data_IF_492410924892
#
_entry.id   IF_492410924892
#
_cell.length_a   1.000
_cell.length_b   1.000
_cell.length_c   1.000
_cell.angle_alpha   90.00
_cell.angle_beta   90.00
_cell.angle_gamma   90.00
#
_symmetry.space_group_name_H-M   'P 1'
#
loop_
_entity.id
_entity.type
_entity.pdbx_description
1 polymer ?
#
# COMPACT_ATOMS: atom_id res chain seq x y z
N UNK A 1 -22.98 -14.51 32.11
CA UNK A 1 -22.69 -14.25 30.84
C UNK A 1 -22.86 -12.51 30.68
N UNK A 2 -22.11 -11.92 30.08
CA UNK A 2 -22.04 -10.78 29.58
C UNK A 2 -22.94 -10.53 28.43
N UNK A 3 -24.06 -9.43 28.60
CA UNK A 3 -25.18 -9.35 27.41
C UNK A 3 -24.21 -7.90 26.79
N UNK A 4 -25.08 -8.61 25.10
CA UNK A 4 -24.38 -7.67 24.58
C UNK A 4 -25.62 -7.37 23.42
N UNK A 5 -25.65 -6.19 22.88
CA UNK A 5 -26.29 -5.49 21.84
C UNK A 5 -25.66 -5.35 20.25
N UNK A 6 -26.29 -6.17 19.56
CA UNK A 6 -25.44 -6.15 18.66
C UNK A 6 -26.49 -5.06 17.54
N UNK A 7 -25.78 -4.37 16.18
CA UNK A 7 -26.33 -3.31 15.63
C UNK A 7 -24.78 -3.00 14.58
N UNK A 8 -25.55 -2.75 13.41
CA UNK A 8 -24.74 -2.61 12.38
C UNK A 8 -24.16 -1.04 12.04
N UNK A 9 -22.95 -0.80 11.98
CA UNK A 9 -22.55 0.67 11.61
C UNK A 9 -22.80 1.67 10.58
N UNK A 10 -23.33 3.04 11.38
CA UNK A 10 -23.86 3.66 10.59
C UNK A 10 -23.03 5.39 10.53
N UNK A 11 -21.63 5.05 11.31
CA UNK A 11 -21.26 6.18 12.08
C UNK A 11 -20.76 7.22 10.22
N UNK A 12 -20.59 6.55 9.43
CA UNK A 12 -20.10 7.59 8.57
C UNK A 12 -21.16 7.22 6.55
N UNK A 13 -21.82 8.15 6.40
CA UNK A 13 -22.65 8.18 5.53
C UNK A 13 -22.03 7.15 4.20
N UNK A 14 -21.15 7.67 4.03
CA UNK A 14 -20.04 7.26 2.73
C UNK A 14 -19.34 5.79 3.06
N UNK A 15 -19.38 5.02 4.20
CA UNK A 15 -18.83 3.93 4.65
C UNK A 15 -20.30 2.57 3.69
N UNK A 16 -19.82 1.65 3.15
CA UNK A 16 -20.37 0.59 2.72
C UNK A 16 -19.57 -0.62 3.40
N UNK A 17 -19.00 -0.66 4.53
CA UNK A 17 -18.76 -1.93 5.07
C UNK A 17 -19.86 -2.65 6.11
N UNK A 18 -20.58 -1.76 6.48
CA UNK A 18 -22.03 -2.08 7.16
C UNK A 18 -21.66 -3.23 8.46
N UNK A 19 -20.74 -3.00 9.08
CA UNK A 19 -19.57 -3.92 9.76
C UNK A 19 -20.80 -3.79 11.61
N UNK A 20 -20.76 -4.93 12.08
CA UNK A 20 -21.38 -5.52 12.76
C UNK A 20 -20.63 -5.26 14.20
N UNK A 21 -21.39 -4.38 15.44
CA UNK A 21 -21.06 -3.68 16.60
C UNK A 21 -21.64 -4.29 17.58
N UNK A 22 -20.80 -5.07 18.05
CA UNK A 22 -20.76 -5.50 19.64
C UNK A 22 -20.96 -4.41 20.64
N UNK A 23 -21.96 -4.22 21.33
CA UNK A 23 -22.23 -3.07 22.26
C UNK A 23 -22.43 -3.61 23.61
N UNK A 24 -21.45 -3.67 24.27
CA UNK A 24 -21.03 -4.36 26.12
C UNK A 24 -21.65 -3.01 26.51
N UNK A 25 -22.55 -3.45 28.22
CA UNK A 25 -22.56 -2.28 29.08
C UNK A 25 -22.25 -3.22 29.87
N UNK A 26 -21.48 -2.36 31.24
CA UNK A 26 -21.15 -2.78 32.33
C UNK A 26 -21.63 -1.56 33.48
N UNK A 27 -22.70 -1.53 33.60
CA UNK A 27 -23.04 -0.44 34.62
C UNK A 27 -23.04 0.88 33.73
N UNK A 28 -22.88 1.88 34.57
CA UNK A 28 -22.92 3.01 33.50
C UNK A 28 -21.85 2.80 32.08
N UNK A 29 -21.27 2.36 32.28
CA UNK A 29 -19.69 2.48 30.83
C UNK A 29 -20.30 1.83 29.90
N UNK A 30 -20.23 1.95 28.25
CA UNK A 30 -20.30 1.57 27.29
C UNK A 30 -19.10 1.11 26.80
N UNK A 31 -18.95 -0.13 26.43
CA UNK A 31 -17.40 -0.54 25.56
C UNK A 31 -18.47 -1.48 24.13
N UNK A 32 -17.80 -0.69 22.90
CA UNK A 32 -17.93 -0.98 21.47
C UNK A 32 -16.91 -1.73 20.57
N UNK A 33 -17.21 -2.73 20.54
CA UNK A 33 -16.21 -3.46 19.61
C UNK A 33 -16.73 -4.07 18.61
N UNK A 34 -15.75 -4.43 17.39
CA UNK A 34 -15.97 -4.92 16.06
C UNK A 34 -16.41 -3.08 15.00
N UNK A 35 -15.71 -3.15 13.90
CA UNK A 35 -16.00 -2.40 12.96
C UNK A 35 -14.31 -2.30 12.46
N UNK A 36 -14.35 -2.45 10.74
CA UNK A 36 -13.10 -2.66 10.35
C UNK A 36 -12.55 -1.11 10.43
N UNK A 37 -12.78 0.20 10.41
CA UNK A 37 -11.93 0.94 10.66
C UNK A 37 -11.37 1.45 11.98
N UNK A 38 -11.93 0.42 13.39
CA UNK A 38 -10.99 1.27 14.89
C UNK A 38 -11.61 2.06 15.32
N UNK A 39 -12.74 2.54 14.78
CA UNK A 39 -13.46 4.15 15.22
C UNK A 39 -13.47 4.13 16.86
N UNK A 40 -14.47 3.10 16.77
CA UNK A 40 -15.18 2.63 18.52
C UNK A 40 -13.88 1.86 19.61
N UNK A 41 -12.57 1.32 18.88
CA UNK A 41 -11.77 0.59 19.63
C UNK A 41 -10.84 1.63 20.10
N UNK A 42 -10.62 2.46 19.07
CA UNK A 42 -9.47 4.30 19.90
C UNK A 42 -9.99 5.00 20.68
N UNK A 43 -11.10 4.72 21.33
CA UNK A 43 -11.45 5.96 22.23
C UNK A 43 -10.78 6.17 23.59
N UNK A 44 -9.52 5.20 23.70
CA UNK A 44 -8.92 5.29 25.27
C UNK A 44 -7.36 5.87 24.69
N UNK A 45 -7.15 6.14 23.38
CA UNK A 45 -5.63 6.72 23.36
C UNK A 45 -6.06 8.25 23.00
N UNK A 46 -6.44 8.91 23.65
CA UNK A 46 -6.35 10.52 23.65
C UNK A 46 -4.91 11.19 24.12
N UNK A 47 -3.99 11.01 23.16
CA UNK A 47 -2.56 11.46 23.20
C UNK A 47 -2.59 12.39 22.04
N UNK A 48 -1.28 13.40 22.29
CA UNK A 48 -1.14 14.62 21.55
C UNK A 48 -1.31 13.76 19.81
N UNK A 49 -2.41 13.48 18.90
CA UNK A 49 -2.81 13.04 17.57
C UNK A 49 -1.60 13.87 16.50
N UNK A 50 -0.57 12.62 15.94
CA UNK A 50 0.64 13.27 15.27
C UNK A 50 -0.09 13.37 13.82
N UNK A 51 0.59 14.28 12.45
CA UNK A 51 0.22 14.03 11.08
C UNK A 51 -0.24 12.67 10.53
N UNK A 52 -0.75 12.58 9.57
CA UNK A 52 -1.31 11.34 8.78
C UNK A 52 -0.34 11.48 7.67
N UNK A 53 1.13 10.73 7.46
CA UNK A 53 1.63 11.24 6.42
C UNK A 53 0.83 10.01 5.64
N UNK A 54 0.81 9.12 5.41
CA UNK A 54 -0.49 8.09 4.78
C UNK A 54 -1.73 9.09 3.86
N UNK A 55 -1.99 9.69 4.66
CA UNK A 55 -3.54 10.56 4.38
C UNK A 55 -2.91 11.78 3.22
N UNK A 56 -1.78 12.49 3.35
CA UNK A 56 -0.97 13.41 2.52
C UNK A 56 -0.65 12.83 1.75
N UNK A 57 -0.03 11.65 1.74
CA UNK A 57 0.85 10.74 0.39
C UNK A 57 -0.84 10.92 -0.35
N UNK A 58 -2.14 10.44 0.09
CA UNK A 58 -2.94 9.82 -0.73
C UNK A 58 -3.57 11.11 -0.99
N UNK A 59 -3.37 12.33 0.01
CA UNK A 59 -4.14 13.69 -0.94
C UNK A 59 -2.85 13.85 -2.51
N UNK A 60 -1.69 13.93 -2.02
CA UNK A 60 -0.62 13.87 -3.33
C UNK A 60 -1.08 13.76 -4.26
N UNK A 61 -1.17 12.06 -4.13
CA UNK A 61 -1.52 10.72 -5.16
C UNK A 61 -3.08 11.27 -5.95
N UNK A 62 -4.11 11.81 -5.44
CA UNK A 62 -5.06 12.34 -6.15
C UNK A 62 -5.15 13.97 -6.77
N UNK A 63 -4.41 14.41 -6.59
CA UNK A 63 -4.30 15.79 -6.98
C UNK A 63 -3.14 15.68 -8.34
N UNK A 64 -2.30 14.30 -8.51
CA UNK A 64 -2.11 14.03 -9.24
C UNK A 64 -2.83 13.68 -10.43
N UNK A 65 -3.12 12.43 -10.07
CA UNK A 65 -4.45 11.63 -10.37
C UNK A 65 -5.37 12.19 -11.30
N UNK A 66 -6.27 13.27 -11.06
CA UNK A 66 -7.41 14.29 -11.40
C UNK A 66 -6.89 15.25 -12.08
N UNK A 67 -5.58 14.93 -12.38
CA UNK A 67 -5.41 16.43 -13.56
C UNK A 67 -5.90 15.77 -15.20
N UNK A 68 -6.01 15.14 -15.02
CA UNK A 68 -6.20 14.18 -16.37
C UNK A 68 -8.14 14.68 -16.75
N UNK A 69 -8.63 15.22 -17.85
CA UNK A 69 -9.68 15.96 -18.14
C UNK A 69 -10.90 14.84 -17.82
N UNK A 70 -10.38 13.56 -18.65
CA UNK A 70 -11.31 12.71 -19.13
C UNK A 70 -10.73 11.05 -18.13
N UNK A 71 -10.84 11.71 -16.58
CA UNK A 71 -10.64 10.63 -15.34
C UNK A 71 -11.75 11.22 -14.55
N UNK A 72 -12.80 9.82 -14.61
CA UNK A 72 -13.98 10.29 -14.47
C UNK A 72 -13.79 10.05 -12.73
N UNK A 73 -14.53 10.62 -11.80
CA UNK A 73 -14.97 10.95 -10.43
C UNK A 73 -15.64 9.77 -10.46
N UNK A 74 -15.35 9.22 -8.95
CA UNK A 74 -16.42 7.66 -8.38
C UNK A 74 -17.60 7.80 -8.76
N UNK A 75 -18.39 8.92 -8.82
CA UNK A 75 -20.10 9.70 -9.01
C UNK A 75 -20.54 10.05 -9.95
N UNK A 76 -19.54 10.23 -11.23
CA UNK A 76 -19.63 10.48 -12.56
C UNK A 76 -20.10 9.72 -13.39
N UNK A 77 -21.15 9.72 -14.48
CA UNK A 77 -21.37 8.99 -15.06
C UNK A 77 -20.20 9.48 -16.41
N UNK A 78 -20.56 8.62 -17.36
CA UNK A 78 -19.41 8.87 -18.40
C UNK A 78 -20.51 9.35 -19.21
N UNK A 79 -19.60 10.65 -20.32
CA UNK A 79 -20.24 10.95 -21.06
C UNK A 79 -20.43 10.38 -22.52
N UNK A 80 -21.68 10.37 -23.67
CA UNK A 80 -22.02 9.78 -25.04
C UNK A 80 -20.52 10.23 -25.70
N UNK A 81 -20.51 9.24 -26.57
CA UNK A 81 -19.40 9.25 -27.55
C UNK A 81 -17.55 8.86 -27.04
N UNK A 82 -16.98 8.80 -26.10
CA UNK A 82 -15.74 8.35 -26.06
C UNK A 82 -15.58 6.88 -25.51
N UNK A 83 -15.20 5.70 -25.45
CA UNK A 83 -15.10 4.62 -25.02
C UNK A 83 -14.89 4.72 -23.62
N UNK A 84 -15.50 3.89 -22.11
CA UNK A 84 -14.45 3.67 -21.18
C UNK A 84 -13.68 3.28 -20.88
N UNK A 85 -12.63 3.39 -20.41
CA UNK A 85 -11.78 2.39 -20.02
C UNK A 85 -11.86 2.08 -18.66
N UNK A 86 -11.67 1.23 -18.54
CA UNK A 86 -12.10 0.55 -16.34
C UNK A 86 -10.11 0.37 -16.27
N UNK A 87 -10.38 0.52 -15.52
CA UNK A 87 -8.91 0.18 -14.30
C UNK A 87 -8.96 0.19 -13.50
N UNK A 88 -8.94 -1.07 -12.83
CA UNK A 88 -8.72 -1.34 -11.44
C UNK A 88 -7.55 -0.92 -9.86
N UNK A 89 -8.22 0.08 -9.33
CA UNK A 89 -6.95 0.38 -7.75
C UNK A 89 -6.93 -0.78 -7.04
N UNK A 90 -6.28 -1.08 -7.66
CA UNK A 90 -5.63 -2.80 -6.62
C UNK A 90 -3.95 -3.54 -7.37
N UNK A 91 -3.24 -3.82 -6.56
CA UNK A 91 -1.80 -4.23 -7.38
C UNK A 91 -0.91 -3.14 -7.51
N UNK A 92 -0.36 -3.76 -8.59
CA UNK A 92 0.85 -2.71 -9.32
C UNK A 92 -0.36 -0.97 -9.42
N UNK A 93 -1.70 -1.00 -9.87
CA UNK A 93 -1.84 0.23 -10.07
C UNK A 93 -2.41 1.00 -9.33
N UNK A 94 -2.33 0.87 -7.83
CA UNK A 94 -2.22 1.51 -6.55
C UNK A 94 -1.03 2.58 -6.66
N UNK A 95 0.57 2.07 -7.56
CA UNK A 95 1.40 3.30 -7.41
C UNK A 95 1.59 3.92 -9.09
N UNK A 96 1.06 2.85 -9.71
CA UNK A 96 1.16 3.39 -11.64
C UNK A 96 -0.37 4.13 -12.26
N UNK A 97 -1.39 4.16 -11.15
CA UNK A 97 -2.69 4.57 -12.20
C UNK A 97 -2.39 5.60 -12.76
N UNK A 98 -1.44 6.80 -12.07
CA UNK A 98 -1.00 8.50 -12.62
C UNK A 98 -0.62 7.74 -13.98
N UNK A 99 -0.02 6.46 -14.23
CA UNK A 99 0.51 6.40 -15.49
C UNK A 99 -0.51 5.60 -16.41
N UNK A 100 -1.25 4.96 -16.06
CA UNK A 100 -2.50 4.54 -16.59
C UNK A 100 -3.63 4.91 -16.99
N UNK A 101 -4.23 5.96 -15.87
CA UNK A 101 -5.06 6.58 -16.49
C UNK A 101 -4.64 7.85 -17.23
N UNK A 102 -3.71 8.24 -17.71
CA UNK A 102 -3.15 9.67 -18.08
C UNK A 102 -3.07 8.97 -19.56
N UNK A 103 -2.42 8.17 -19.46
CA UNK A 103 -2.31 7.66 -20.82
C UNK A 103 -3.51 7.95 -21.90
N UNK A 104 -4.32 7.02 -21.45
CA UNK A 104 -6.11 7.26 -21.64
C UNK A 104 -6.59 8.33 -22.11
N UNK A 105 -6.48 9.05 -20.50
CA UNK A 105 -7.04 10.44 -20.89
C UNK A 105 -6.27 11.23 -22.00
N UNK A 106 -4.74 11.49 -22.33
CA UNK A 106 -4.83 11.92 -23.26
C UNK A 106 -5.06 11.48 -24.60
N UNK A 107 -5.15 10.57 -24.73
CA UNK A 107 -6.35 9.99 -25.60
C UNK A 107 -7.31 10.69 -26.17
N UNK A 108 -8.16 10.83 -25.89
CA UNK A 108 -9.80 10.92 -25.52
C UNK A 108 -10.46 10.14 -25.14
N UNK A 109 -10.23 8.96 -24.56
CA UNK A 109 -10.97 8.24 -23.44
C UNK A 109 -11.49 8.74 -22.45
N UNK A 110 -12.13 7.84 -21.84
CA UNK A 110 -12.90 8.23 -20.31
C UNK A 110 -12.16 7.26 -19.81
N UNK A 111 -11.50 7.44 -18.48
CA UNK A 111 -10.94 6.83 -17.84
C UNK A 111 -12.04 6.49 -16.21
N UNK A 112 -12.62 5.31 -16.22
CA UNK A 112 -12.72 4.91 -15.29
C UNK A 112 -12.29 4.08 -14.28
N UNK A 113 -12.05 4.82 -12.59
CA UNK A 113 -11.43 3.85 -11.75
C UNK A 113 -12.05 3.19 -10.54
N UNK A 114 -12.07 2.28 -10.26
CA UNK A 114 -12.57 1.18 -9.36
C UNK A 114 -12.62 2.41 -8.06
N UNK A 115 -13.46 2.64 -7.14
CA UNK A 115 -12.97 3.30 -5.82
C UNK A 115 -12.39 2.36 -4.83
N UNK A 116 -12.30 2.72 -3.90
CA UNK A 116 -11.32 2.88 -2.81
C UNK A 116 -11.90 1.26 -1.97
N UNK A 117 -10.83 0.16 -2.15
CA UNK A 117 -11.52 -0.97 -1.50
C UNK A 117 -12.54 -1.20 -0.42
N UNK A 118 -13.32 -1.57 -0.70
CA UNK A 118 -14.63 -1.96 0.42
C UNK A 118 -14.92 -3.75 0.59
N UNK A 119 -15.78 -3.55 1.50
CA UNK A 119 -15.97 -5.01 1.89
C UNK A 119 -17.05 -5.76 0.77
N UNK A 120 -17.71 -5.31 -0.20
CA UNK A 120 -17.98 -5.22 -1.25
C UNK A 120 -16.71 -5.86 -2.32
N UNK A 121 -16.15 -5.06 -2.40
CA UNK A 121 -14.80 -5.42 -3.33
C UNK A 121 -13.67 -6.42 -2.63
N UNK A 122 -14.07 -6.67 -1.62
CA UNK A 122 -13.11 -8.18 -0.91
C UNK A 122 -13.99 -9.15 -1.14
N UNK A 123 -15.75 -9.04 -0.90
CA UNK A 123 -16.14 -10.00 -1.09
C UNK A 123 -16.38 -10.51 -2.79
N UNK A 124 -16.53 -9.95 -3.83
CA UNK A 124 -16.64 -10.01 -5.41
C UNK A 124 -14.97 -11.15 -4.96
N UNK A 125 -14.06 -10.69 -4.99
CA UNK A 125 -12.38 -10.89 -5.06
C UNK A 125 -12.47 -12.67 -4.58
N UNK A 126 -13.06 -13.11 -3.26
CA UNK A 126 -13.06 -14.02 -2.26
C UNK A 126 -14.36 -15.10 -3.42
N UNK A 127 -15.34 -14.39 -3.78
CA UNK A 127 -16.14 -15.73 -4.85
C UNK A 127 -15.52 -15.90 -5.63
N UNK A 128 -15.15 -14.65 -6.97
CA UNK A 128 -14.12 -14.81 -8.01
C UNK A 128 -12.83 -16.33 -7.64
N UNK A 129 -12.25 -16.50 -6.81
CA UNK A 129 -11.27 -17.28 -6.64
C UNK A 129 -11.32 -18.72 -6.59
N UNK A 130 -10.57 -19.44 -7.65
CA UNK A 130 -10.60 -21.16 -8.08
C UNK A 130 -9.38 -21.03 -7.19
N UNK A 131 -8.12 -20.72 -6.81
CA UNK A 131 -6.93 -21.46 -6.03
C UNK A 131 -7.12 -20.21 -5.17
N UNK A 132 -6.42 -20.55 -3.83
CA UNK A 132 -5.91 -19.97 -3.11
C UNK A 132 -4.31 -19.07 -3.37
N UNK A 133 -4.57 -17.77 -2.82
CA UNK A 133 -3.45 -16.93 -3.16
C UNK A 133 -3.17 -15.55 -2.10
N UNK A 134 -2.58 -14.75 -2.22
CA UNK A 134 -2.01 -13.44 -1.02
C UNK A 134 -3.73 -12.90 -1.03
N UNK A 135 -3.81 -12.10 0.08
CA UNK A 135 -5.00 -10.89 -0.32
C UNK A 135 -5.29 -9.90 -1.21
N UNK A 136 -3.93 -9.29 -1.48
CA UNK A 136 -3.97 -8.29 -2.80
C UNK A 136 -4.40 -8.65 -4.07
N UNK A 137 -4.15 -10.23 -4.33
CA UNK A 137 -4.68 -10.90 -5.53
C UNK A 137 -5.96 -11.41 -5.66
N UNK A 138 -6.77 -11.75 -4.68
CA UNK A 138 -7.77 -11.89 -3.65
C UNK A 138 -8.45 -10.29 -4.22
N UNK A 139 -8.28 -9.32 -3.76
CA UNK A 139 -9.03 -8.28 -3.89
C UNK A 139 -8.76 -7.43 -5.59
N UNK A 140 -7.82 -7.49 -6.13
CA UNK A 140 -7.92 -7.16 -7.52
C UNK A 140 -8.80 -8.20 -8.53
N UNK A 141 -9.06 -9.27 -8.16
CA UNK A 141 -10.25 -10.20 -9.07
C UNK A 141 -11.44 -9.17 -8.33
N UNK A 142 -11.95 -8.47 -7.31
CA UNK A 142 -13.02 -7.74 -6.95
C UNK A 142 -13.15 -7.06 -7.67
N UNK A 143 -12.15 -5.73 -7.53
CA UNK A 143 -11.94 -4.45 -8.61
C UNK A 143 -11.92 -4.79 -9.91
N UNK A 144 -11.42 -5.91 -10.63
CA UNK A 144 -12.14 -5.96 -12.00
C UNK A 144 -13.62 -6.60 -12.12
N UNK A 145 -14.31 -7.43 -11.41
CA UNK A 145 -15.37 -7.92 -11.33
C UNK A 145 -16.82 -6.93 -10.94
N UNK A 146 -15.85 -5.77 -10.21
CA UNK A 146 -16.91 -4.36 -10.15
C UNK A 146 -16.93 -3.58 -11.34
N UNK A 147 -15.59 -3.77 -12.54
CA UNK A 147 -15.53 -3.03 -13.82
C UNK A 147 -16.24 -3.10 -14.81
N UNK A 148 -17.07 -4.96 -15.03
CA UNK A 148 -17.40 -5.68 -15.65
C UNK A 148 -18.71 -5.22 -16.39
N UNK A 149 -18.84 -4.47 -15.84
CA UNK A 149 -20.60 -4.00 -16.37
C UNK A 149 -20.80 -2.15 -16.45
N UNK A 150 -19.29 -1.47 -16.26
CA UNK A 150 -19.27 -0.19 -16.12
C UNK A 150 -17.97 0.29 -16.84
N UNK A 151 -17.65 -0.35 -17.59
CA UNK A 151 -16.18 -0.16 -18.71
C UNK A 151 -16.37 -0.73 -19.72
N UNK A 152 -16.20 -0.12 -21.03
CA UNK A 152 -16.04 -0.89 -22.67
C UNK A 152 -14.68 -1.85 -22.44
N UNK A 153 -13.80 -1.36 -22.13
CA UNK A 153 -12.53 -1.88 -22.23
C UNK A 153 -12.33 -2.02 -20.35
N UNK A 154 -11.13 -3.20 -20.47
CA UNK A 154 -10.65 -3.29 -18.83
C UNK A 154 -9.18 -3.39 -19.64
N UNK A 155 -8.59 -2.25 -19.49
CA UNK A 155 -7.07 -2.48 -19.16
C UNK A 155 -6.22 -3.14 -17.85
N UNK A 156 -5.75 -4.03 -18.33
CA UNK A 156 -5.28 -5.14 -17.25
C UNK A 156 -3.65 -5.17 -17.96
N UNK A 157 -2.79 -4.19 -17.17
CA UNK A 157 -1.23 -4.74 -17.68
C UNK A 157 -0.80 -5.52 -16.65
N UNK A 158 -0.04 -6.31 -17.68
CA UNK A 158 0.93 -7.42 -16.96
C UNK A 158 2.54 -6.47 -16.65
N UNK A 159 3.03 -5.81 -15.95
CA UNK A 159 4.06 -5.22 -15.51
C UNK A 159 5.04 -6.35 -15.04
N UNK A 160 6.19 -6.42 -15.84
CA UNK A 160 7.22 -7.39 -15.56
C UNK A 160 8.08 -7.15 -14.82
N UNK A 161 8.83 -5.66 -14.84
CA UNK A 161 9.48 -5.32 -14.04
C UNK A 161 9.50 -3.55 -13.55
N UNK A 162 9.65 -3.00 -12.43
CA UNK A 162 10.22 -1.94 -12.08
C UNK A 162 11.37 -1.33 -12.40
N UNK A 163 11.46 0.63 -12.63
CA UNK A 163 12.83 1.23 -12.80
C UNK A 163 13.92 0.75 -11.18
N UNK A 164 15.30 0.26 -11.50
CA UNK A 164 15.98 0.20 -10.29
C UNK A 164 17.10 1.06 -10.25
N UNK A 165 17.77 1.59 -9.01
CA UNK A 165 18.69 2.66 -9.37
C UNK A 165 20.19 1.81 -9.95
N UNK A 166 20.29 0.62 -9.66
CA UNK A 166 21.33 -0.08 -10.39
C UNK A 166 20.63 -1.17 -12.02
N UNK A 167 21.63 -1.07 -13.30
CA UNK A 167 21.48 -1.40 -13.91
C UNK A 167 21.62 -2.80 -13.94
N UNK A 168 22.32 -3.52 -13.24
CA UNK A 168 22.18 -5.45 -12.84
C UNK A 168 21.19 -5.41 -11.87
N UNK A 169 20.39 -4.86 -11.47
CA UNK A 169 19.42 -4.83 -10.85
C UNK A 169 18.29 -5.30 -11.76
N UNK A 170 17.60 -6.73 -11.98
CA UNK A 170 16.27 -7.00 -12.63
C UNK A 170 15.21 -6.10 -12.22
N UNK A 171 14.90 -5.89 -10.96
CA UNK A 171 13.73 -5.48 -10.54
C UNK A 171 11.94 -6.03 -11.17
N UNK A 172 12.27 -7.04 -11.19
CA UNK A 172 11.15 -7.94 -11.39
C UNK A 172 10.06 -8.07 -10.22
N UNK A 173 8.37 -7.65 -10.52
CA UNK A 173 7.60 -8.32 -10.13
C UNK A 173 7.67 -9.56 -9.38
N UNK A 174 7.02 -10.14 -8.50
CA UNK A 174 6.34 -11.19 -7.79
C UNK A 174 5.34 -12.30 -8.87
N UNK A 175 5.74 -13.52 -9.00
CA UNK A 175 5.02 -14.46 -10.33
C UNK A 175 3.20 -14.06 -10.37
N UNK A 176 2.64 -13.85 -8.71
CA UNK A 176 1.31 -13.65 -8.48
C UNK A 176 1.00 -12.46 -9.00
N UNK A 177 1.57 -11.42 -9.13
CA UNK A 177 1.31 -9.62 -9.87
C UNK A 177 1.19 -10.07 -11.49
N UNK A 178 2.17 -10.33 -11.62
CA UNK A 178 2.58 -10.91 -13.21
C UNK A 178 1.41 -11.91 -14.29
N UNK A 179 1.15 -12.77 -13.38
CA UNK A 179 0.28 -14.04 -13.45
C UNK A 179 -1.57 -13.41 -13.79
N UNK A 180 -1.38 -11.69 -12.72
CA UNK A 180 -2.69 -11.14 -12.35
C UNK A 180 -3.95 -11.55 -13.37
N UNK A 181 -3.51 -10.70 -14.24
CA UNK A 181 -4.34 -10.79 -15.38
C UNK A 181 -4.78 -12.30 -15.89
N UNK A 182 -3.97 -13.06 -16.42
CA UNK A 182 -4.40 -14.47 -16.59
C UNK A 182 -5.54 -14.92 -16.07
N UNK A 183 -4.90 -15.00 -14.82
CA UNK A 183 -5.88 -15.59 -13.02
C UNK A 183 -7.42 -14.80 -13.02
N UNK A 184 -7.27 -13.51 -13.16
CA UNK A 184 -8.73 -13.00 -13.24
C UNK A 184 -9.51 -13.55 -14.24
N UNK A 185 -8.76 -13.87 -15.59
CA UNK A 185 -9.59 -13.64 -17.28
C UNK A 185 -10.46 -15.02 -17.04
N UNK A 186 -9.35 -15.94 -16.48
CA UNK A 186 -9.59 -17.05 -16.46
C UNK A 186 -10.75 -17.62 -15.01
N UNK A 187 -11.00 -17.07 -13.97
CA UNK A 187 -11.54 -16.90 -12.45
C UNK A 187 -12.66 -16.05 -13.14
N UNK A 188 -13.18 -15.30 -14.03
CA UNK A 188 -14.17 -14.26 -14.43
C UNK A 188 -14.54 -14.82 -15.88
N UNK A 189 -14.12 -15.40 -16.42
CA UNK A 189 -14.45 -15.86 -18.21
C UNK A 189 -14.48 -14.62 -19.07
N UNK A 190 -13.38 -14.07 -18.87
CA UNK A 190 -13.49 -12.34 -19.32
C UNK A 190 -13.15 -12.46 -21.37
N UNK A 191 -13.65 -12.64 -21.79
CA UNK A 191 -13.47 -12.04 -23.44
C UNK A 191 -12.45 -11.43 -23.85
N UNK A 192 -11.60 -12.00 -24.54
CA UNK A 192 -10.51 -11.11 -24.88
C UNK A 192 -10.88 -9.65 -25.76
N UNK A 193 -11.82 -9.71 -26.36
CA UNK A 193 -12.20 -8.22 -27.11
C UNK A 193 -12.21 -7.39 -26.13
N UNK A 194 -12.75 -7.70 -24.79
CA UNK A 194 -12.74 -6.50 -24.22
C UNK A 194 -11.35 -5.71 -22.71
N UNK A 195 -10.80 -6.96 -23.65
CA UNK A 195 -9.14 -7.07 -22.09
C UNK A 195 -7.92 -6.35 -23.61
N UNK A 196 -7.85 -5.04 -22.62
CA UNK A 196 -6.37 -4.69 -22.72
C UNK A 196 -5.19 -4.77 -21.76
N UNK A 197 -4.40 -5.86 -22.99
CA UNK A 197 -2.79 -6.66 -21.50
C UNK A 197 -2.05 -6.50 -22.26
N UNK A 198 -1.13 -5.43 -22.04
CA UNK A 198 0.38 -5.18 -22.85
C UNK A 198 1.23 -5.76 -21.36
N UNK A 199 2.02 -6.88 -22.36
CA UNK A 199 3.03 -7.29 -21.31
C UNK A 199 4.08 -5.75 -20.88
N UNK A 200 4.46 -4.49 -19.90
CA UNK A 200 4.93 -3.71 -20.21
C UNK A 200 6.49 -3.72 -19.23
N UNK A 201 7.73 -3.72 -20.08
CA UNK A 201 8.50 -3.77 -18.70
C UNK A 201 8.93 -1.80 -18.63
N UNK A 202 8.48 -1.41 -17.17
CA UNK A 202 8.62 -0.37 -16.39
C UNK A 202 9.71 0.18 -16.67
N UNK A 203 10.86 -0.51 -16.47
CA UNK A 203 12.38 -0.06 -16.51
C UNK A 203 13.19 0.11 -17.43
N UNK A 204 12.45 -0.11 -18.82
CA UNK A 204 12.99 0.34 -19.82
C UNK A 204 12.05 1.41 -20.35
N UNK A 205 11.08 2.04 -19.65
CA UNK A 205 10.68 3.46 -20.09
C UNK A 205 9.23 3.76 -20.82
N UNK A 206 9.58 4.55 -21.17
CA UNK A 206 7.64 5.16 -22.03
C UNK A 206 7.58 4.26 -23.45
N UNK A 207 9.18 4.24 -23.96
CA UNK A 207 9.15 4.08 -25.22
C UNK A 207 9.02 2.44 -25.37
N UNK A 208 9.42 1.64 -24.43
CA UNK A 208 8.63 0.18 -24.50
C UNK A 208 7.09 0.39 -24.13
N UNK A 209 6.63 0.87 -23.40
CA UNK A 209 4.94 0.74 -23.29
C UNK A 209 4.31 1.53 -24.64
N UNK A 210 4.81 2.30 -24.94
CA UNK A 210 4.55 2.58 -26.27
C UNK A 210 4.09 1.52 -27.34
N UNK A 211 5.36 0.26 -27.38
CA UNK A 211 5.22 -0.55 -28.13
C UNK A 211 4.20 -1.79 -27.63
N UNK A 212 4.42 -1.86 -26.53
CA UNK A 212 3.89 -2.77 -25.68
C UNK A 212 2.06 -2.28 -26.08
N UNK A 213 1.48 -1.16 -25.92
CA UNK A 213 0.07 -0.54 -25.92
C UNK A 213 0.08 -0.47 -27.09
N UNK A 214 1.03 -0.19 -27.85
CA UNK A 214 0.62 -0.51 -29.56
C UNK A 214 0.12 -1.42 -30.56
N UNK A 215 0.81 -2.72 -29.81
CA UNK A 215 0.40 -4.25 -29.67
C UNK A 215 -1.04 -4.75 -29.61
N UNK A 216 -1.02 -4.50 -27.93
CA UNK A 216 -2.46 -4.70 -27.17
C UNK A 216 -3.76 -3.73 -27.56
N UNK A 217 -3.23 -2.76 -28.06
CA UNK A 217 -5.31 -1.74 -28.25
C UNK A 217 -5.77 -2.85 -29.33
N UNK A 218 -6.80 -2.72 -28.88
CA UNK A 218 -7.79 -3.21 -30.12
C UNK A 218 -7.61 -2.12 -31.24
N UNK A 219 -7.81 -2.83 -32.53
CA UNK A 219 -7.37 -1.91 -33.61
C UNK A 219 -8.48 -0.51 -33.84
N UNK A 220 -9.68 -0.30 -32.81
CA UNK A 220 -10.22 0.71 -33.27
C UNK A 220 -10.13 1.56 -31.88
N UNK A 221 -9.54 1.14 -31.32
CA UNK A 221 -8.18 1.96 -29.90
C UNK A 221 -7.48 2.85 -30.71
N UNK A 222 -6.85 1.94 -31.64
CA UNK A 222 -5.09 2.49 -31.95
C UNK A 222 -4.91 4.02 -32.61
N UNK A 223 -4.35 5.05 -31.90
CA UNK A 223 -4.38 6.29 -32.63
C UNK A 223 -3.49 6.21 -33.50
N UNK A 224 -3.60 7.32 -33.94
CA UNK A 224 -2.73 7.16 -35.46
C UNK A 224 -1.63 8.50 -35.28
N UNK A 225 -0.88 7.86 -36.22
CA UNK A 225 0.64 8.53 -35.95
C UNK A 225 1.26 8.56 -34.44
N UNK A 226 1.57 9.69 -34.27
CA UNK A 226 2.53 10.06 -32.97
C UNK A 226 1.32 10.08 -31.65
N UNK A 227 0.36 9.95 -31.73
CA UNK A 227 -0.55 10.06 -30.98
C UNK A 227 -0.26 9.10 -29.58
N UNK A 228 0.13 7.93 -29.57
CA UNK A 228 -0.08 7.32 -28.50
C UNK A 228 1.76 7.54 -27.72
N UNK A 229 2.91 8.08 -28.67
CA UNK A 229 4.05 8.31 -28.27
C UNK A 229 4.18 9.10 -27.39
N UNK A 230 3.23 10.43 -27.60
CA UNK A 230 2.55 11.39 -27.05
C UNK A 230 1.94 11.56 -25.78
N UNK A 231 1.16 10.78 -25.82
CA UNK A 231 0.27 10.68 -24.44
C UNK A 231 1.17 9.55 -23.89
N UNK A 232 1.93 8.27 -24.14
CA UNK A 232 2.38 7.87 -23.18
C UNK A 232 3.84 8.71 -22.61
N UNK A 233 4.63 9.28 -23.29
CA UNK A 233 5.30 9.90 -22.75
C UNK A 233 5.38 11.59 -21.56
N UNK A 234 3.56 11.80 -21.94
CA UNK A 234 3.42 12.86 -21.29
C UNK A 234 2.80 11.90 -20.09
N UNK A 235 1.96 11.30 -19.71
CA UNK A 235 1.69 10.38 -18.65
C UNK A 235 2.94 9.83 -18.37
N UNK A 236 4.02 9.32 -18.55
CA UNK A 236 5.76 9.14 -17.88
C UNK A 236 5.52 10.49 -16.60
N UNK A 237 5.76 11.45 -17.72
CA UNK A 237 6.30 12.65 -17.05
C UNK A 237 5.53 13.00 -15.40
N UNK A 238 3.78 12.47 -15.98
CA UNK A 238 3.56 12.78 -14.69
C UNK A 238 3.46 12.03 -13.60
N UNK A 239 3.58 10.62 -13.73
CA UNK A 239 3.94 9.97 -12.77
C UNK A 239 5.48 9.88 -12.18
N UNK A 240 6.62 10.54 -13.04
CA UNK A 240 7.91 11.02 -12.56
C UNK A 240 7.34 12.06 -11.72
N UNK A 241 6.49 13.14 -11.93
CA UNK A 241 6.18 14.19 -11.26
C UNK A 241 5.80 14.20 -9.83
N UNK A 242 4.63 13.20 -9.53
CA UNK A 242 4.45 12.65 -8.77
C UNK A 242 5.82 12.03 -7.96
N UNK A 243 6.18 11.11 -8.51
CA UNK A 243 7.64 10.32 -7.44
C UNK A 243 8.39 11.56 -7.17
N UNK A 244 8.93 12.83 -7.47
CA UNK A 244 9.25 13.40 -7.11
C UNK A 244 8.63 14.91 -6.14
N UNK A 245 7.58 15.30 -6.41
CA UNK A 245 6.67 15.89 -5.52
C UNK A 245 6.61 15.10 -3.51
N UNK A 246 6.65 13.58 -4.13
CA UNK A 246 6.57 12.55 -2.89
C UNK A 246 7.90 13.01 -2.07
N UNK A 247 8.94 12.91 -3.12
CA UNK A 247 10.80 12.78 -2.31
C UNK A 247 10.70 14.36 -1.80
N UNK A 248 10.74 15.25 -2.89
CA UNK A 248 10.37 17.01 -1.86
C UNK A 248 9.46 16.94 -0.45
N UNK A 249 8.35 16.28 -0.62
CA UNK A 249 8.10 16.22 0.53
C UNK A 249 8.50 15.76 2.05
N UNK A 250 8.65 14.53 1.38
CA UNK A 250 9.96 13.73 2.67
C UNK A 250 11.07 14.56 2.61
N UNK A 251 11.40 15.28 2.33
CA UNK A 251 12.76 16.01 2.91
C UNK A 251 11.88 16.93 3.51
N UNK A 252 11.17 17.92 3.08
CA UNK A 252 10.52 18.60 3.66
C UNK A 252 10.50 18.17 5.69
N UNK A 253 9.92 17.28 5.75
CA UNK A 253 9.43 16.41 6.85
C UNK A 253 10.59 15.91 7.45
N UNK A 254 11.27 15.50 6.94
CA UNK A 254 12.82 15.10 7.73
C UNK A 254 13.63 16.24 8.02
N UNK A 255 13.60 17.12 7.73
CA UNK A 255 14.03 18.54 7.98
C UNK A 255 13.35 19.29 8.96
N UNK A 256 12.09 19.13 9.61
CA UNK A 256 11.13 19.33 10.36
C UNK A 256 11.31 18.37 11.35
N UNK A 257 11.71 17.25 11.28
CA UNK A 257 11.83 16.20 12.48
C UNK A 257 12.87 16.93 13.14
N UNK A 258 12.86 16.59 14.56
CA UNK A 258 13.61 16.80 15.61
C UNK A 258 14.17 15.11 15.39
N UNK A 259 15.68 15.08 15.58
CA UNK A 259 16.17 13.91 15.28
C UNK A 259 16.90 13.03 16.63
N UNK A 260 16.33 13.62 17.91
CA UNK A 260 16.06 12.55 18.94
C UNK A 260 14.97 11.95 19.07
N UNK A 261 14.00 12.81 18.47
CA UNK A 261 12.64 11.85 18.50
C UNK A 261 12.49 10.87 17.85
N UNK A 262 11.51 9.74 18.56
CA UNK A 262 11.48 8.48 17.29
C UNK A 262 10.61 8.93 16.03
N UNK A 263 11.13 8.36 14.67
CA UNK A 263 10.57 8.66 13.53
C UNK A 263 10.34 6.89 12.81
N UNK A 264 9.01 6.44 13.01
CA UNK A 264 8.95 5.09 12.33
C UNK A 264 8.71 5.20 10.94
N UNK A 265 9.64 4.62 10.20
CA UNK A 265 9.51 3.80 8.86
C UNK A 265 8.75 2.80 8.71
N UNK A 266 7.04 2.99 7.99
CA UNK A 266 6.81 2.33 7.49
C UNK A 266 7.12 1.51 5.75
N UNK A 267 7.48 0.39 5.85
CA UNK A 267 7.84 -0.14 4.10
C UNK A 267 6.93 -1.26 3.91
N UNK A 268 6.58 -1.41 2.77
CA UNK A 268 5.92 -2.49 2.32
C UNK A 268 5.99 -2.62 0.49
N UNK A 269 5.06 -3.03 0.26
CA UNK A 269 4.50 -3.90 -1.31
C UNK A 269 3.20 -2.41 -1.16
N UNK A 270 3.13 -1.62 -2.79
CA UNK A 270 2.27 -0.16 -2.45
C UNK A 270 0.95 -0.95 -2.63
N UNK A 271 0.53 -1.83 -2.91
CA UNK A 271 -1.04 -2.62 -2.25
C UNK A 271 -1.20 -2.51 -0.81
N UNK A 272 -0.06 -3.02 0.09
CA UNK A 272 -0.31 -3.02 1.23
C UNK A 272 0.02 -1.44 1.87
N UNK A 273 0.65 -0.57 1.90
CA UNK A 273 0.70 0.46 2.00
C UNK A 273 -0.47 1.49 2.00
N UNK A 274 -0.83 1.09 0.72
CA UNK A 274 -1.59 2.36 0.14
C UNK A 274 -3.14 1.86 -0.31
N UNK A 275 -3.66 0.74 0.41
CA UNK A 275 -4.82 0.56 0.43
C UNK A 275 -5.28 0.42 1.74
N UNK A 276 -5.98 1.33 2.36
CA UNK A 276 -6.83 1.28 3.79
C UNK A 276 -7.20 0.40 4.18
N UNK A 277 -8.22 -1.11 2.99
CA UNK A 277 -8.94 -1.95 3.42
C UNK A 277 -7.34 -3.15 3.54
N UNK A 278 -6.90 -3.35 2.68
CA UNK A 278 -5.67 -4.20 3.26
C UNK A 278 -5.18 -3.90 4.45
N UNK A 279 -4.41 -2.51 4.65
CA UNK A 279 -3.57 -2.64 5.67
C UNK A 279 -4.46 -1.87 7.00
N UNK A 280 -5.86 -2.27 7.04
CA UNK A 280 -6.81 -2.03 8.09
C UNK A 280 -6.58 -0.35 8.51
N UNK A 281 -6.47 0.69 8.01
CA UNK A 281 -6.36 2.21 8.61
C UNK A 281 -4.55 2.53 9.16
N UNK A 282 -3.84 1.68 9.04
CA UNK A 282 -2.58 1.84 9.52
C UNK A 282 -2.03 3.30 9.88
N UNK A 283 -1.83 3.93 9.49
CA UNK A 283 -1.52 5.58 9.06
C UNK A 283 -2.14 6.22 10.43
N UNK A 284 -3.97 6.21 10.07
CA UNK A 284 -4.33 6.73 10.69
C UNK A 284 -4.32 6.05 12.45
N UNK A 285 -4.07 4.93 12.33
CA UNK A 285 -3.61 4.43 13.91
C UNK A 285 -2.80 4.95 14.58
N UNK A 286 -1.53 4.83 13.84
CA UNK A 286 -0.17 5.56 14.07
C UNK A 286 -0.01 6.84 14.53
N UNK A 287 -1.05 7.95 13.58
CA UNK A 287 -1.14 9.10 13.78
C UNK A 287 -2.14 9.58 15.27
N UNK A 288 -3.08 8.44 15.75
CA UNK A 288 -3.92 8.35 16.90
C UNK A 288 -2.83 8.00 18.22
N UNK A 289 -2.12 7.17 17.76
CA UNK A 289 -0.89 6.84 18.84
C UNK A 289 0.15 7.81 19.20
N UNK A 290 -0.12 8.55 18.64
CA UNK A 290 1.06 10.05 19.04
C UNK A 290 2.10 9.07 18.22
N UNK A 291 2.22 8.38 17.31
CA UNK A 291 3.01 7.96 16.77
C UNK A 291 3.62 9.10 15.16
N UNK A 292 4.92 9.33 15.16
CA UNK A 292 5.08 9.91 13.95
C UNK A 292 5.55 9.04 12.73
N UNK A 293 4.61 8.46 11.88
CA UNK A 293 5.10 7.32 11.02
C UNK A 293 5.27 7.49 9.56
N UNK A 294 6.40 7.34 8.82
CA UNK A 294 6.47 8.08 7.72
C UNK A 294 6.72 6.53 6.02
N UNK A 295 5.72 6.69 5.47
CA UNK A 295 5.40 5.76 4.72
C UNK A 295 6.71 6.17 3.54
N UNK A 296 7.57 5.08 3.21
CA UNK A 296 8.68 4.65 2.56
C UNK A 296 8.77 5.39 1.20
N UNK A 297 7.39 5.67 0.45
CA UNK A 297 7.77 6.49 -0.72
C UNK A 297 8.21 7.87 -0.39
N UNK A 298 8.33 8.65 0.43
CA UNK A 298 8.93 9.87 1.11
C UNK A 298 10.01 9.51 0.84
N UNK A 299 10.77 8.49 1.15
CA UNK A 299 12.39 9.04 1.09
C UNK A 299 12.98 8.39 -0.45
N UNK A 300 14.40 8.60 -0.27
CA UNK A 300 14.99 8.67 -1.18
C UNK A 300 16.08 7.45 -1.14
N UNK A 301 15.77 6.27 -1.05
CA UNK A 301 16.34 4.78 -0.78
C UNK A 301 16.81 4.43 -1.74
N UNK A 302 16.80 5.25 -3.41
CA UNK A 302 17.67 4.65 -4.23
C UNK A 302 19.12 5.17 -4.27
N UNK A 303 19.76 5.68 -2.90
CA UNK A 303 20.62 6.21 -2.93
C UNK A 303 21.78 4.82 -2.14
N UNK A 304 20.94 4.00 -1.29
CA UNK A 304 21.35 2.62 -0.60
C UNK A 304 21.61 1.79 -1.68
N UNK A 305 22.76 1.04 -1.59
CA UNK A 305 23.57 -0.18 -2.07
C UNK A 305 22.92 -1.77 -1.56
N UNK A 306 22.62 -2.43 -2.51
CA UNK A 306 22.39 -3.97 -2.13
C UNK A 306 23.25 -4.85 -2.65
N UNK A 307 24.80 -4.49 -2.06
CA UNK A 307 25.99 -5.18 -3.04
C UNK A 307 25.64 -6.30 -2.02
N UNK A 308 25.43 -6.24 -0.68
CA UNK A 308 25.06 -7.26 -0.01
C UNK A 308 24.06 -8.46 0.08
N UNK A 309 23.16 -7.98 -0.87
CA UNK A 309 22.13 -8.92 -1.56
C UNK A 309 21.91 -8.60 -3.08
N UNK A 310 22.80 -9.63 -3.44
CA UNK A 310 23.12 -9.38 -5.07
C UNK A 310 22.14 -10.39 -5.84
N UNK A 311 21.43 -11.01 -5.42
CA UNK A 311 20.16 -12.28 -5.69
C UNK A 311 19.15 -11.91 -5.23
N UNK A 312 19.14 -10.57 -4.97
CA UNK A 312 17.47 -10.26 -4.66
C UNK A 312 17.11 -9.48 -5.82
N UNK A 313 16.18 -10.22 -7.05
CA UNK A 313 15.76 -9.69 -8.08
C UNK A 313 14.21 -8.96 -8.28
N UNK A 314 13.63 -9.21 -6.81
CA UNK A 314 11.96 -8.84 -7.10
C UNK A 314 12.31 -6.98 -7.09
N UNK A 315 12.00 -6.63 -7.47
CA UNK A 315 12.12 -4.80 -7.31
C UNK A 315 11.65 -4.40 -6.53
N UNK A 316 10.58 -4.43 -6.16
CA UNK A 316 9.50 -4.30 -4.67
C UNK A 316 10.62 -4.58 -3.42
N UNK A 317 11.26 -5.99 -3.22
CA UNK A 317 11.87 -6.16 -2.67
C UNK A 317 13.05 -5.48 -2.41
N UNK A 318 13.84 -5.12 -3.52
CA UNK A 318 15.33 -4.18 -3.25
C UNK A 318 14.89 -2.94 -2.58
N UNK A 319 13.59 -2.73 -2.84
CA UNK A 319 13.22 -1.65 -2.42
C UNK A 319 12.62 -1.16 -0.92
N UNK A 320 12.37 -2.34 -0.55
CA UNK A 320 12.03 -2.72 1.28
C UNK A 320 13.11 -2.75 2.00
N UNK A 321 14.44 -3.67 1.30
CA UNK A 321 15.99 -3.77 1.90
C UNK A 321 16.63 -2.46 2.02
N UNK A 322 16.88 -1.35 0.58
CA UNK A 322 16.98 -0.03 1.00
C UNK A 322 16.68 0.66 2.05
N UNK A 323 15.39 0.31 2.46
CA UNK A 323 14.58 1.20 3.01
C UNK A 323 14.71 0.48 4.45
N UNK A 324 14.97 -0.68 4.26
CA UNK A 324 15.67 -1.33 6.20
C UNK A 324 17.13 -0.55 6.26
N UNK A 325 18.07 -0.62 5.10
CA UNK A 325 19.61 0.38 5.42
C UNK A 325 19.39 1.39 5.85
N UNK A 326 18.55 2.09 5.27
CA UNK A 326 18.59 3.69 5.88
C UNK A 326 17.99 3.52 7.34
N UNK A 327 16.79 2.86 7.93
CA UNK A 327 16.53 2.55 9.19
C UNK A 327 17.71 2.54 9.96
N UNK A 328 18.29 1.37 9.52
CA UNK A 328 19.70 0.78 10.23
C UNK A 328 21.05 1.55 10.44
N UNK A 329 20.67 2.34 9.50
CA UNK A 329 22.05 3.58 9.77
C UNK A 329 21.53 4.99 10.30
N UNK A 330 20.09 5.14 10.57
CA UNK A 330 19.79 6.63 11.75
C UNK A 330 19.78 5.84 12.59
N UNK A 331 20.11 6.31 14.03
CA UNK A 331 19.57 6.16 15.52
C UNK A 331 18.12 5.61 15.79
N UNK A 332 17.33 6.51 15.19
CA UNK A 332 16.17 7.42 15.94
C UNK A 332 14.94 6.53 15.00
N UNK A 333 15.51 6.05 13.86
CA UNK A 333 14.76 5.34 13.01
C UNK A 333 14.24 4.16 13.39
N UNK A 334 12.84 3.71 13.34
CA UNK A 334 11.94 2.33 13.54
C UNK A 334 11.74 1.92 12.49
N UNK A 335 11.60 0.53 12.59
CA UNK A 335 11.03 -0.24 11.00
C UNK A 335 9.82 -0.82 11.87
N UNK A 336 8.58 -0.50 10.44
CA UNK A 336 7.45 -1.63 10.33
C UNK A 336 7.55 -1.93 9.06
N UNK A 337 7.13 -3.68 8.74
CA UNK A 337 7.16 -4.22 7.56
C UNK A 337 5.76 -4.61 7.51
N UNK A 338 5.21 -4.23 6.45
CA UNK A 338 3.85 -4.65 6.01
C UNK A 338 3.84 -5.70 5.03
N UNK A 339 3.17 -7.08 5.49
CA UNK A 339 3.33 -8.08 4.49
C UNK A 339 2.13 -8.40 4.40
N UNK A 340 2.16 -9.88 3.86
CA UNK A 340 0.60 -10.59 3.62
C UNK A 340 0.86 -12.23 3.67
N UNK A 341 -0.10 -12.67 4.68
CA UNK A 341 -0.19 -13.93 4.23
C UNK A 341 -0.07 -14.88 3.12
N UNK A 342 0.83 -15.84 2.92
CA UNK A 342 0.84 -16.47 1.58
C UNK A 342 1.80 -15.35 0.65
N UNK A 343 2.63 -14.96 0.82
CA UNK A 343 3.40 -13.86 0.47
C UNK A 343 4.85 -14.71 -0.09
N UNK A 344 4.75 -15.28 -1.05
CA UNK A 344 5.99 -16.23 -0.95
C UNK A 344 7.48 -14.96 -1.16
N UNK A 345 7.75 -14.29 -2.04
CA UNK A 345 8.69 -13.49 -2.32
C UNK A 345 9.07 -12.81 -0.52
N UNK A 346 8.03 -12.24 -0.13
CA UNK A 346 8.33 -11.52 1.57
C UNK A 346 8.55 -12.58 2.59
N UNK A 347 8.21 -13.93 2.15
CA UNK A 347 8.59 -14.91 3.31
C UNK A 347 10.38 -14.86 3.39
N UNK A 348 11.03 -14.87 1.93
CA UNK A 348 12.47 -14.54 1.93
C UNK A 348 12.69 -13.29 2.70
N UNK A 349 11.86 -12.22 2.22
CA UNK A 349 12.28 -10.80 2.34
C UNK A 349 12.72 -10.76 3.81
N UNK A 350 11.29 -11.08 4.78
CA UNK A 350 11.74 -11.34 5.75
C UNK A 350 12.88 -11.36 6.80
N UNK A 351 13.48 -12.35 6.42
CA UNK A 351 14.70 -12.70 7.14
C UNK A 351 15.80 -12.13 6.75
N UNK A 352 15.71 -11.21 5.72
CA UNK A 352 16.93 -10.45 4.96
C UNK A 352 16.67 -9.15 6.03
N UNK A 353 15.21 -8.34 6.05
CA UNK A 353 14.83 -7.37 6.54
C UNK A 353 15.52 -7.57 7.71
N UNK A 354 15.06 -8.44 8.71
CA UNK A 354 15.70 -8.78 10.60
C UNK A 354 17.43 -8.85 10.42
N UNK A 355 17.81 -9.56 9.66
CA UNK A 355 19.12 -9.44 9.59
C UNK A 355 19.85 -8.23 8.92
N UNK A 356 18.70 -6.97 8.45
CA UNK A 356 19.93 -5.90 8.93
C UNK A 356 19.26 -5.14 9.58
N UNK A 357 18.65 -4.71 9.83
CA UNK A 357 17.56 -4.47 11.40
C UNK A 357 18.10 -5.07 12.28
N UNK A 358 19.07 -6.53 12.37
CA UNK A 358 19.43 -7.08 13.76
C UNK A 358 19.95 -6.59 15.09
N UNK A 359 20.28 -5.12 15.10
CA UNK A 359 20.50 -4.37 15.86
C UNK A 359 19.70 -3.26 16.78
N UNK A 360 18.54 -3.80 15.93
CA UNK A 360 17.07 -2.43 16.51
C UNK A 360 15.84 -3.62 15.96
N UNK A 361 14.77 -3.28 17.31
CA UNK A 361 13.89 -3.50 16.69
C UNK A 361 13.19 -3.06 15.24
N UNK A 362 12.30 -4.31 15.40
CA UNK A 362 11.83 -3.93 14.26
C UNK A 362 10.15 -4.38 14.08
N UNK A 363 8.55 -3.98 13.69
CA UNK A 363 7.81 -4.86 13.89
C UNK A 363 7.40 -4.86 11.83
N UNK A 364 7.18 -6.38 12.35
CA UNK A 364 6.62 -7.06 10.86
C UNK A 364 5.33 -7.34 10.96
N UNK A 365 4.49 -7.20 10.49
CA UNK A 365 2.58 -6.99 10.60
C UNK A 365 2.31 -7.84 9.14
N UNK A 366 2.06 -9.24 9.53
CA UNK A 366 1.15 -10.37 7.99
C UNK A 366 -0.19 -9.38 8.19
N UNK A 367 -0.89 -9.32 7.47
CA UNK A 367 -2.30 -8.98 7.16
C UNK A 367 -3.04 -9.69 6.08
N UNK A 368 -4.21 -10.11 6.12
CA UNK A 368 -4.95 -11.31 5.07
C UNK A 368 -6.34 -10.72 5.47
N UNK A 369 -7.28 -11.41 4.79
CA UNK A 369 -8.57 -10.83 4.48
C UNK A 369 -9.54 -11.30 6.31
N UNK A 370 -8.75 -11.96 7.35
CA UNK A 370 -9.27 -12.09 8.41
C UNK A 370 -8.60 -11.54 9.67
N UNK A 371 -7.78 -10.33 9.17
CA UNK A 371 -7.07 -9.62 10.15
C UNK A 371 -7.88 -8.82 10.78
N UNK A 372 -7.66 -8.90 12.52
CA UNK A 372 -8.37 -7.39 13.10
C UNK A 372 -8.10 -6.30 13.40
N UNK A 373 -8.40 -5.33 13.22
CA UNK A 373 -7.78 -3.59 14.06
C UNK A 373 -7.03 -4.53 15.63
N UNK A 374 -8.23 -4.62 16.19
CA UNK A 374 -7.22 -4.80 17.51
C UNK A 374 -5.99 -5.66 17.62
N UNK A 375 -6.11 -6.81 16.97
CA UNK A 375 -4.80 -7.41 16.98
C UNK A 375 -3.48 -6.73 16.38
N UNK A 376 -3.47 -6.09 15.60
CA UNK A 376 -2.71 -4.96 14.87
C UNK A 376 -2.69 -3.70 15.91
N UNK A 377 -3.19 -3.20 16.58
CA UNK A 377 -3.43 -2.13 17.80
C UNK A 377 -2.39 -2.79 19.20
N UNK A 378 -2.47 -4.09 19.70
CA UNK A 378 -1.97 -4.67 20.71
C UNK A 378 -0.17 -4.74 20.09
N UNK A 379 -0.28 -5.39 18.90
CA UNK A 379 1.06 -5.37 18.25
C UNK A 379 1.90 -3.92 18.48
N UNK A 380 1.23 -2.81 17.50
CA UNK A 380 1.58 -1.89 17.32
C UNK A 380 2.22 -1.29 18.52
N UNK A 381 1.10 -0.92 19.99
CA UNK A 381 1.21 -0.27 21.24
C UNK A 381 2.71 -1.43 21.90
N UNK A 382 2.98 -2.68 21.67
CA UNK A 382 4.06 -3.34 22.17
C UNK A 382 5.25 -3.15 21.72
N UNK A 383 4.79 -2.84 20.70
CA UNK A 383 6.21 -2.59 19.83
C UNK A 383 6.74 -1.25 20.29
N UNK A 384 5.85 -0.07 20.37
CA UNK A 384 5.94 1.20 20.71
C UNK A 384 6.34 1.74 22.45
N UNK A 385 5.99 0.43 22.97
CA UNK A 385 7.02 0.59 24.37
C UNK A 385 7.83 -0.26 24.62
N UNK A 386 8.88 -0.57 23.25
CA UNK A 386 9.55 -1.00 23.35
C UNK A 386 11.00 -0.25 22.54
N UNK A 387 9.73 0.81 22.04
CA UNK A 387 10.76 1.70 21.70
C UNK A 387 10.70 2.63 22.87
N UNK A 388 9.79 3.43 23.32
CA UNK A 388 10.02 4.07 24.65
C UNK A 388 11.18 3.79 25.21
N UNK A 389 11.35 2.48 25.49
CA UNK A 389 12.29 2.01 27.04
C UNK A 389 13.71 1.87 26.31
N UNK A 390 14.14 1.45 25.11
CA UNK A 390 15.31 1.89 24.46
C UNK A 390 15.50 3.22 24.40
N UNK A 391 14.77 4.08 24.02
CA UNK A 391 14.94 5.92 24.19
C UNK A 391 15.57 6.12 25.46
N UNK A 392 14.78 5.60 26.49
CA UNK A 392 14.63 5.88 27.84
C UNK A 392 16.31 5.76 28.18
N UNK A 393 16.84 4.10 28.04
CA UNK A 393 18.37 3.84 28.23
C UNK A 393 19.57 4.60 27.45
N UNK A 394 18.89 4.83 26.18
CA UNK A 394 20.13 5.87 25.27
C UNK A 394 19.91 6.82 26.23
N UNK A 395 19.13 7.72 26.24
CA UNK A 395 18.98 9.07 26.87
C UNK A 395 19.14 9.28 28.27
N UNK A 396 18.53 7.68 28.83
CA UNK A 396 18.07 8.16 30.35
C UNK A 396 19.50 7.89 31.34
N UNK A 397 20.19 8.73 32.43
CA UNK A 397 20.76 7.64 33.23
C UNK A 397 21.03 6.24 33.25
N UNK A 398 22.06 5.90 33.16
CA UNK A 398 22.12 4.59 33.38
C UNK A 398 21.12 3.83 34.58
N UNK A 399 20.63 2.84 34.02
CA UNK A 399 19.72 2.28 35.71
C UNK A 399 21.08 2.04 36.76
N UNK A 400 20.44 2.77 37.63
CA UNK A 400 21.21 2.52 39.02
C UNK A 400 21.45 1.17 38.98
N UNK A 401 22.55 0.69 39.09
CA UNK A 401 23.16 -0.83 39.33
C UNK A 401 22.28 -1.25 40.45
N UNK A 402 21.27 -2.65 40.33
CA UNK A 402 20.85 -3.52 40.53
C UNK A 402 22.05 -4.26 41.87
N UNK A 403 21.98 -3.45 42.54
CA UNK A 403 23.20 -4.05 43.56
C UNK A 403 23.48 -5.50 43.56
N UNK A 404 24.69 -6.16 43.04
CA UNK A 404 24.77 -7.52 43.15
C UNK A 404 24.82 -7.91 44.61
N UNK A 405 24.16 -7.55 45.86
CA UNK A 405 24.61 -7.39 47.38
C UNK A 405 23.49 -8.61 47.85
N UNK A 406 22.89 -9.48 47.24
CA UNK A 406 21.97 -10.72 47.22
C UNK A 406 22.23 -12.33 47.24
N UNK A 407 23.18 -12.67 46.21
CA UNK A 407 23.67 -14.05 46.27
C UNK A 407 24.24 -14.74 46.93
N UNK A 408 25.20 -14.24 47.88
CA UNK A 408 26.23 -14.48 48.70
C UNK A 408 25.83 -14.77 49.98
N UNK A 409 24.72 -14.79 50.42
CA UNK A 409 24.05 -15.22 51.89
C UNK A 409 23.15 -16.30 51.94
N UNK A 410 23.20 -17.44 51.37
CA UNK A 410 22.73 -18.67 51.28
C UNK A 410 23.53 -19.86 50.64
N UNK A 411 24.74 -20.35 51.72
CA UNK A 411 24.91 -21.18 51.12
C UNK A 411 24.56 -22.94 52.43
#
# INVERSE_FOLDING_TARGET
TVDFEEKVCRADKNCHNECKLKIYRFGDRKSIWGGDCGRYEARHLEGQSQENYFKEREKIFQDYLFQGENILELKQEASSGAPVIGVPMALHSLEWAIFWAHIFSNLGYQVRLTPPTDQRMVSLGLKAMTAETCFPVKVFHGHVSYLLHKADYLFLPNPINIPTPVKEERGVFCPMVESSQYLVRAALDLPDQKLIRPNIFLREGPKDAVIRLQEALPVELRPKGRELDRAVHAAWQQQMDFRQALLQRGRQILQEHDPEQPLWVVSGRPYNLYDDRLNLKLGRHLAKLGIKALPQDFLHYEQETLEDFPRMYWGLGSRILRVAKMIARNPNWYGVHLTNFSCGPDSFLEHFYAYVLRHKPALILELDEHSAVAGILTRIEAYNNVVKNLQQYQYGAAPETVAEEKLVQAG
#
